data_IF_125327654797
#
_entry.id   IF_125327654797
#
_cell.length_a   1.000
_cell.length_b   1.000
_cell.length_c   1.000
_cell.angle_alpha   90.00
_cell.angle_beta   90.00
_cell.angle_gamma   90.00
#
_symmetry.space_group_name_H-M   'P 1'
#
loop_
_entity.id
_entity.type
_entity.pdbx_description
1 polymer ?
#
# COMPACT_ATOMS: atom_id res chain seq x y z
N UNK A 1 7.73 -44.56 33.20
CA UNK A 1 6.67 -44.29 33.28
C UNK A 1 5.98 -42.77 34.26
N UNK A 2 6.32 -41.81 33.74
CA UNK A 2 5.42 -40.57 35.19
C UNK A 2 4.54 -39.59 34.09
N UNK A 3 3.85 -39.57 34.33
CA UNK A 3 2.59 -39.06 34.17
C UNK A 3 2.60 -37.71 34.67
N UNK A 4 2.68 -36.30 33.86
CA UNK A 4 2.95 -35.18 34.55
C UNK A 4 1.34 -34.69 34.43
N UNK A 5 0.62 -34.12 35.17
CA UNK A 5 -0.55 -34.19 35.19
C UNK A 5 -0.72 -32.08 34.87
N UNK A 6 -1.66 -31.72 34.13
CA UNK A 6 -1.40 -29.97 33.58
C UNK A 6 -2.62 -29.85 34.23
N UNK A 7 -2.29 -29.21 35.33
CA UNK A 7 -3.04 -28.08 35.59
C UNK A 7 -3.60 -27.06 35.34
N UNK A 8 -5.42 -27.04 35.12
CA UNK A 8 -5.86 -25.91 34.02
C UNK A 8 -5.72 -24.59 34.65
N UNK A 9 -5.24 -24.35 36.24
CA UNK A 9 -5.53 -23.01 36.88
C UNK A 9 -4.24 -21.94 36.34
N UNK A 10 -3.34 -22.02 36.22
CA UNK A 10 -2.31 -20.95 34.92
C UNK A 10 -3.26 -20.45 34.35
N UNK A 11 -3.61 -19.01 34.83
CA UNK A 11 -4.61 -17.89 34.26
C UNK A 11 -2.99 -16.85 34.28
N UNK A 12 -2.61 -17.47 32.97
CA UNK A 12 -1.73 -16.47 32.52
C UNK A 12 -2.21 -15.20 32.16
N UNK A 13 -2.34 -13.72 33.09
CA UNK A 13 -2.61 -12.66 33.17
C UNK A 13 -1.52 -12.63 32.09
N UNK A 14 -1.67 -12.15 30.71
CA UNK A 14 -1.20 -11.03 29.76
C UNK A 14 -1.55 -9.84 30.32
N UNK A 15 -0.39 -9.70 30.51
CA UNK A 15 -0.13 -8.48 30.94
C UNK A 15 -0.70 -7.42 29.79
N UNK A 16 -2.05 -6.95 30.29
CA UNK A 16 -2.77 -5.71 29.75
C UNK A 16 -1.70 -4.45 30.11
N UNK A 17 -0.47 -4.13 29.05
CA UNK A 17 -0.29 -2.91 28.92
C UNK A 17 -1.45 -1.87 29.11
N UNK A 18 -1.49 -0.68 30.26
CA UNK A 18 -2.14 0.22 30.25
C UNK A 18 -2.02 1.41 28.85
N UNK A 19 -2.68 0.76 27.51
CA UNK A 19 -2.32 1.32 26.51
C UNK A 19 -3.17 2.51 27.36
N UNK A 20 -2.46 3.80 27.22
CA UNK A 20 -3.22 4.90 28.06
C UNK A 20 -4.90 5.58 27.94
N UNK A 21 -5.49 6.38 28.98
CA UNK A 21 -6.62 6.62 28.05
C UNK A 21 -6.89 6.48 26.65
N UNK A 22 -8.29 6.07 26.15
CA UNK A 22 -8.38 5.82 25.20
C UNK A 22 -9.25 7.22 24.85
N UNK A 23 -8.57 8.14 23.64
CA UNK A 23 -9.49 9.24 23.12
C UNK A 23 -10.67 9.07 22.11
N UNK A 24 -10.28 8.60 21.30
CA UNK A 24 -11.02 8.11 19.90
C UNK A 24 -11.17 6.59 19.56
N UNK A 25 -12.27 6.34 19.29
CA UNK A 25 -12.50 4.62 18.75
C UNK A 25 -13.50 4.64 17.37
N UNK A 26 -12.83 3.98 16.42
CA UNK A 26 -13.69 3.43 15.53
C UNK A 26 -14.11 1.91 15.81
N UNK A 27 -15.13 1.63 16.27
CA UNK A 27 -15.40 0.57 16.70
C UNK A 27 -14.87 -0.50 15.49
N UNK A 28 -13.64 -1.61 16.08
CA UNK A 28 -13.27 -2.45 15.32
C UNK A 28 -12.12 -2.44 14.14
N UNK A 29 -12.13 -0.55 14.14
CA UNK A 29 -11.07 -0.29 13.08
C UNK A 29 -9.57 -0.01 13.47
N UNK A 30 -10.29 1.09 14.42
CA UNK A 30 -8.83 2.47 15.20
C UNK A 30 -9.42 2.67 16.62
N UNK A 31 -8.31 2.38 17.41
CA UNK A 31 -8.45 3.24 18.75
C UNK A 31 -7.17 3.99 18.88
N UNK A 32 -7.14 5.38 19.50
CA UNK A 32 -6.21 6.49 19.40
C UNK A 32 -6.00 6.45 21.25
N UNK A 33 -5.06 6.55 21.53
CA UNK A 33 -4.85 6.70 22.99
C UNK A 33 -4.13 7.89 23.15
N UNK A 34 -4.78 8.79 24.76
CA UNK A 34 -3.83 10.35 24.53
C UNK A 34 -2.64 10.26 24.40
N UNK A 35 -1.83 9.19 24.62
CA UNK A 35 -0.12 9.40 24.90
C UNK A 35 0.32 9.18 23.09
N UNK A 36 -0.84 9.22 22.27
CA UNK A 36 -0.53 9.31 20.56
C UNK A 36 -0.52 7.32 19.91
N UNK A 37 -0.56 6.28 21.64
CA UNK A 37 -0.72 5.37 20.76
C UNK A 37 -1.64 4.95 19.63
N UNK A 38 -1.81 4.05 18.69
CA UNK A 38 -2.72 3.75 17.74
C UNK A 38 -2.60 2.51 17.94
N UNK A 39 -3.41 1.63 17.80
CA UNK A 39 -3.87 0.34 17.64
C UNK A 39 -5.45 0.25 16.49
N UNK A 40 -4.67 -0.58 15.61
CA UNK A 40 -5.04 -1.05 14.68
C UNK A 40 -5.84 -2.48 14.78
N UNK A 41 -7.06 -3.12 15.22
CA UNK A 41 -7.31 -4.59 14.92
C UNK A 41 -6.87 -5.15 13.72
N UNK A 42 -6.79 -6.50 14.08
CA UNK A 42 -6.24 -6.94 12.23
C UNK A 42 -8.01 -7.57 11.78
N UNK A 43 -8.63 -6.14 11.25
CA UNK A 43 -9.94 -6.92 10.76
C UNK A 43 -9.47 -7.87 9.11
N UNK A 44 -8.76 -7.11 8.93
CA UNK A 44 -8.46 -7.95 7.14
C UNK A 44 -6.93 -8.87 7.42
N UNK A 45 -6.57 -9.79 7.13
CA UNK A 45 -5.51 -10.77 6.82
C UNK A 45 -4.78 -10.13 5.71
N UNK A 46 -3.64 -10.02 6.89
CA UNK A 46 -2.26 -9.53 6.19
C UNK A 46 -1.73 -10.86 5.33
N UNK A 47 -1.63 -10.79 4.08
CA UNK A 47 -0.90 -11.88 3.21
C UNK A 47 0.68 -11.49 2.37
N UNK A 48 1.46 -12.54 2.65
CA UNK A 48 2.13 -12.51 1.57
C UNK A 48 2.56 -12.11 0.03
N UNK A 49 2.89 -11.34 -0.35
CA UNK A 49 3.24 -11.36 -2.18
C UNK A 49 3.38 -12.46 -2.94
N UNK A 50 2.48 -14.11 -2.63
CA UNK A 50 2.46 -15.13 -3.26
C UNK A 50 2.22 -14.91 -4.22
N UNK A 51 2.90 -15.32 -5.90
CA UNK A 51 2.29 -15.73 -6.97
C UNK A 51 1.19 -16.10 -7.30
N UNK A 52 -0.30 -15.71 -7.65
CA UNK A 52 -0.79 -16.42 -8.01
C UNK A 52 -0.85 -16.60 -9.62
N UNK A 53 -1.87 -18.10 -10.08
CA UNK A 53 -1.57 -18.48 -11.41
C UNK A 53 -1.52 -17.49 -12.38
N UNK A 54 -0.30 -17.19 -13.54
CA UNK A 54 -0.33 -16.09 -14.10
C UNK A 54 0.24 -14.74 -13.64
N UNK A 55 0.08 -14.29 -12.51
CA UNK A 55 0.73 -13.12 -11.84
C UNK A 55 1.83 -13.02 -10.84
N UNK A 56 2.73 -12.44 -11.64
CA UNK A 56 4.01 -12.12 -10.26
C UNK A 56 3.72 -11.20 -9.71
N UNK A 57 3.64 -11.67 -8.12
CA UNK A 57 3.58 -10.35 -7.06
C UNK A 57 4.76 -9.89 -6.65
N UNK A 58 5.34 -8.93 -6.17
CA UNK A 58 6.63 -8.68 -5.26
C UNK A 58 6.29 -6.87 -4.76
N UNK A 59 6.56 -6.89 -3.22
CA UNK A 59 7.15 -6.30 -2.53
C UNK A 59 8.35 -5.24 -2.51
N UNK A 60 8.40 -4.09 -2.65
CA UNK A 60 9.47 -2.74 -3.11
C UNK A 60 9.15 -1.84 -2.57
N UNK A 61 10.84 -1.89 -1.93
CA UNK A 61 10.54 -0.21 -0.65
C UNK A 61 10.87 0.63 -1.67
N UNK A 62 9.64 1.90 -1.28
CA UNK A 62 10.39 2.95 -2.48
C UNK A 62 11.22 4.22 -1.32
N UNK A 63 11.11 4.20 -0.02
CA UNK A 63 11.98 5.16 0.62
C UNK A 63 11.55 4.32 1.97
N UNK A 64 12.88 3.98 2.61
CA UNK A 64 13.46 3.56 3.95
C UNK A 64 12.90 4.33 5.05
N UNK A 65 12.73 5.83 4.60
CA UNK A 65 12.75 6.74 6.00
C UNK A 65 11.42 6.80 6.29
N UNK A 66 11.01 6.97 4.98
CA UNK A 66 9.02 7.13 5.55
C UNK A 66 8.14 5.88 5.75
N UNK A 67 9.12 4.61 5.14
CA UNK A 67 8.64 3.36 5.12
C UNK A 67 7.47 3.40 3.71
N UNK A 68 7.71 3.98 3.19
CA UNK A 68 6.91 3.56 1.98
C UNK A 68 7.84 2.81 1.02
N UNK A 69 6.50 1.89 0.94
CA UNK A 69 6.51 0.77 -0.05
C UNK A 69 5.36 0.41 -0.79
N UNK A 70 5.41 -0.56 -1.98
CA UNK A 70 4.37 -0.79 -2.92
C UNK A 70 4.56 -2.62 -3.04
N UNK A 71 3.44 -3.00 -3.39
CA UNK A 71 3.44 -4.39 -4.06
C UNK A 71 3.23 -4.08 -5.25
N UNK A 72 3.54 -4.78 -6.20
CA UNK A 72 3.90 -4.66 -7.48
C UNK A 72 2.90 -6.40 -7.98
N UNK A 73 2.17 -6.03 -9.15
CA UNK A 73 1.66 -7.33 -10.07
C UNK A 73 2.10 -6.75 -11.34
N UNK A 74 2.24 -8.41 -11.86
CA UNK A 74 2.75 -8.41 -13.12
C UNK A 74 2.07 -9.16 -13.78
N UNK A 75 1.00 -9.19 -14.42
CA UNK A 75 0.58 -10.59 -15.22
C UNK A 75 1.49 -11.01 -16.27
N UNK A 76 1.30 -11.97 -16.85
CA UNK A 76 2.00 -12.54 -17.57
C UNK A 76 1.57 -12.47 -19.29
N UNK A 77 2.14 -11.11 -19.76
CA UNK A 77 1.45 -10.89 -21.37
C UNK A 77 2.70 -10.67 -22.18
N UNK A 78 1.71 -10.73 -23.48
CA UNK A 78 3.31 -10.70 -24.97
C UNK A 78 3.21 -9.46 -25.33
N UNK A 79 2.65 -8.36 -24.68
CA UNK A 79 3.31 -6.84 -25.45
C UNK A 79 3.29 -6.44 -24.29
N UNK A 80 4.10 -4.73 -24.02
CA UNK A 80 3.97 -3.89 -23.36
C UNK A 80 2.70 -3.61 -22.22
N UNK A 81 2.67 -3.40 -21.29
CA UNK A 81 1.69 -3.21 -20.40
C UNK A 81 1.42 -1.32 -20.27
N UNK A 82 0.42 -1.63 -20.10
CA UNK A 82 0.07 0.20 -19.28
C UNK A 82 0.35 0.18 -17.58
N UNK A 83 0.84 1.15 -17.08
CA UNK A 83 0.81 1.07 -15.23
C UNK A 83 -0.43 1.83 -14.78
N UNK A 84 -0.55 0.79 -13.87
CA UNK A 84 -1.93 1.78 -12.90
C UNK A 84 -1.02 1.39 -11.60
N UNK A 85 -0.85 3.14 -10.73
CA UNK A 85 -0.70 2.65 -9.72
C UNK A 85 -1.95 3.16 -8.82
N UNK A 86 -2.27 2.34 -7.64
CA UNK A 86 -3.55 1.96 -7.31
C UNK A 86 -3.38 2.22 -5.43
N UNK A 87 -4.19 3.03 -4.89
CA UNK A 87 -4.47 3.49 -3.52
C UNK A 87 -5.55 2.89 -2.90
N UNK A 88 -5.32 2.36 -1.74
CA UNK A 88 -6.10 1.49 -0.89
C UNK A 88 -7.35 2.28 -0.67
N UNK A 89 -8.38 1.92 -0.11
CA UNK A 89 -9.33 2.75 0.85
C UNK A 89 -9.05 2.44 2.23
N UNK A 90 -9.64 2.93 2.74
CA UNK A 90 -9.63 2.86 4.66
C UNK A 90 -9.62 3.89 5.27
N UNK A 91 -10.01 5.16 4.80
CA UNK A 91 -10.41 6.27 5.49
C UNK A 91 -9.21 6.99 5.94
N UNK A 92 -7.71 6.98 5.21
CA UNK A 92 -6.22 7.43 5.46
C UNK A 92 -6.10 6.44 6.18
N UNK A 93 -6.79 6.36 7.59
CA UNK A 93 -6.55 5.82 9.02
C UNK A 93 -6.31 4.06 9.14
N UNK A 94 -6.44 3.57 7.86
CA UNK A 94 -6.35 2.17 7.61
C UNK A 94 -6.49 1.30 6.45
N UNK A 95 -5.70 0.00 6.40
CA UNK A 95 -5.44 -0.49 5.31
C UNK A 95 -4.32 -0.73 4.88
N UNK A 96 -4.13 -1.80 3.81
CA UNK A 96 -2.45 -1.73 3.86
C UNK A 96 -2.53 -2.42 2.31
N UNK A 97 -1.66 -2.40 1.26
CA UNK A 97 -1.40 -3.02 -0.32
C UNK A 97 -1.09 -4.39 0.09
N UNK A 98 -1.05 -5.13 1.62
CA UNK A 98 -0.98 -6.48 1.33
C UNK A 98 -2.00 -7.00 2.24
N UNK A 99 -3.49 -6.53 2.33
CA UNK A 99 -4.43 -6.77 2.67
C UNK A 99 -5.14 -8.31 1.63
N UNK A 100 -5.73 -9.23 2.02
CA UNK A 100 -6.12 -10.46 1.66
C UNK A 100 -6.81 -9.69 0.38
N UNK A 101 -7.80 -8.55 0.23
CA UNK A 101 -9.08 -8.76 -0.27
C UNK A 101 -8.45 -7.92 -1.36
N UNK A 102 -7.57 -6.46 -1.31
CA UNK A 102 -7.05 -5.95 -2.35
C UNK A 102 -5.84 -6.50 -2.71
N UNK A 103 -5.04 -7.71 -2.56
CA UNK A 103 -4.51 -8.90 -2.61
C UNK A 103 -4.75 -9.37 -4.12
N UNK A 104 -6.39 -10.05 -3.62
CA UNK A 104 -7.21 -10.50 -4.46
C UNK A 104 -7.71 -10.06 -5.59
N UNK A 105 -8.23 -8.87 -5.45
CA UNK A 105 -8.45 -7.81 -6.49
C UNK A 105 -7.68 -7.75 -6.91
N UNK A 106 -6.45 -6.92 -6.59
CA UNK A 106 -5.73 -6.27 -7.78
C UNK A 106 -4.47 -7.18 -8.61
N UNK A 107 -4.29 -9.00 -8.10
CA UNK A 107 -4.28 -9.60 -8.87
C UNK A 107 -4.98 -10.18 -10.25
N UNK A 108 -6.80 -10.05 -9.50
CA UNK A 108 -7.17 -10.52 -10.78
C UNK A 108 -7.41 -9.46 -11.48
N UNK A 109 -7.80 -8.24 -11.40
CA UNK A 109 -7.46 -7.01 -11.83
C UNK A 109 -6.40 -6.88 -12.84
N UNK A 110 -5.13 -7.50 -12.67
CA UNK A 110 -4.02 -7.24 -13.64
C UNK A 110 -3.92 -8.05 -14.91
N UNK A 111 -4.36 -9.22 -14.34
CA UNK A 111 -4.83 -10.48 -15.21
C UNK A 111 -5.65 -10.20 -16.13
N UNK A 112 -7.05 -9.38 -15.65
CA UNK A 112 -8.05 -9.44 -16.69
C UNK A 112 -7.88 -8.22 -17.97
N UNK A 113 -7.36 -6.97 -17.11
CA UNK A 113 -7.18 -5.49 -17.55
C UNK A 113 -6.03 -6.07 -18.50
N UNK A 114 -4.61 -6.43 -18.22
CA UNK A 114 -3.46 -6.71 -18.97
C UNK A 114 -3.00 -5.12 -18.60
N UNK A 115 -2.78 -5.13 -17.29
CA UNK A 115 -1.71 -3.94 -16.79
C UNK A 115 -1.03 -4.19 -15.61
N UNK A 116 0.36 -3.83 -15.90
CA UNK A 116 0.92 -3.64 -14.29
C UNK A 116 0.27 -3.39 -13.34
N UNK A 117 0.02 -3.40 -11.95
CA UNK A 117 -0.22 -2.48 -11.10
C UNK A 117 0.67 -2.51 -9.63
N UNK A 118 0.73 -1.01 -9.30
CA UNK A 118 1.47 -0.81 -8.10
C UNK A 118 0.16 -0.63 -6.94
N UNK A 119 0.63 -1.10 -6.11
CA UNK A 119 -0.64 -1.02 -5.10
C UNK A 119 0.09 -0.80 -4.09
N UNK A 120 0.20 1.04 -3.77
CA UNK A 120 0.41 2.09 -2.59
C UNK A 120 0.60 2.02 -1.38
N UNK A 121 1.31 1.27 -0.68
CA UNK A 121 1.10 0.93 0.95
C UNK A 121 1.68 2.66 1.87
N UNK A 122 0.56 3.47 1.25
CA UNK A 122 0.77 4.80 2.19
C UNK A 122 0.75 5.06 3.12
N UNK A 123 1.51 5.55 4.01
CA UNK A 123 1.05 6.43 5.47
C UNK A 123 -0.27 6.81 5.83
N UNK A 124 -0.21 6.09 7.50
CA UNK A 124 -1.58 6.70 7.70
C UNK A 124 -1.95 7.64 8.91
N UNK A 125 -2.69 7.64 8.72
CA UNK A 125 -3.47 8.87 10.18
C UNK A 125 -3.12 8.40 11.30
N UNK A 126 -3.83 8.46 12.58
CA UNK A 126 -3.42 10.14 12.55
C UNK A 126 -1.65 10.08 12.71
N UNK A 127 -0.66 9.29 12.25
CA UNK A 127 0.49 9.60 13.15
C UNK A 127 1.07 10.29 11.61
N UNK A 128 0.60 10.14 10.63
CA UNK A 128 0.69 10.49 9.35
C UNK A 128 -0.35 11.71 8.60
N UNK A 129 -0.75 12.17 9.72
CA UNK A 129 -1.69 13.03 8.96
C UNK A 129 -1.03 13.64 7.34
N UNK A 130 -2.94 14.04 6.64
CA UNK A 130 -3.06 15.09 5.45
C UNK A 130 -1.96 16.06 5.56
N UNK A 131 -0.99 16.37 4.48
CA UNK A 131 -0.99 15.86 2.98
C UNK A 131 -0.19 14.79 2.78
N UNK A 132 0.48 13.94 4.17
CA UNK A 132 1.65 12.59 3.86
C UNK A 132 1.10 12.18 2.95
N UNK A 133 -0.03 11.56 2.95
CA UNK A 133 -0.32 10.27 2.00
C UNK A 133 -0.21 10.83 0.35
N UNK A 134 -0.45 11.89 0.30
CA UNK A 134 -0.70 12.68 -1.39
C UNK A 134 1.02 12.54 -1.34
N UNK A 135 1.69 12.75 -0.77
CA UNK A 135 3.22 13.05 -0.92
C UNK A 135 3.63 11.76 -1.41
N UNK A 136 3.13 10.58 -0.38
CA UNK A 136 3.38 9.48 -0.96
C UNK A 136 3.27 8.72 -2.58
N UNK A 137 2.27 9.43 -2.59
CA UNK A 137 1.82 9.01 -3.94
C UNK A 137 2.59 10.09 -5.28
N UNK A 138 3.24 10.85 -5.17
CA UNK A 138 3.86 11.70 -5.90
C UNK A 138 5.14 11.40 -6.15
N UNK A 139 5.44 10.81 -4.74
CA UNK A 139 7.08 10.21 -4.22
C UNK A 139 6.67 8.65 -5.13
N UNK A 140 5.83 8.04 -5.35
CA UNK A 140 5.86 7.02 -6.16
C UNK A 140 6.23 6.95 -7.46
N UNK A 141 5.49 7.66 -8.02
CA UNK A 141 5.50 8.24 -9.63
C UNK A 141 6.73 9.44 -9.95
N UNK A 142 7.57 9.78 -9.07
CA UNK A 142 9.00 10.06 -9.07
C UNK A 142 9.88 8.62 -8.67
N UNK A 143 9.76 7.82 -7.95
CA UNK A 143 10.53 6.72 -8.15
C UNK A 143 10.19 5.64 -9.47
N UNK A 144 8.88 5.45 -9.90
CA UNK A 144 9.10 4.74 -10.92
C UNK A 144 9.83 5.71 -11.92
N UNK A 145 9.72 7.44 -12.37
CA UNK A 145 10.60 8.38 -13.27
C UNK A 145 12.02 7.14 -13.28
N UNK A 146 11.98 7.79 -11.72
CA UNK A 146 13.60 7.05 -11.23
C UNK A 146 14.61 6.19 -11.68
N UNK A 147 13.32 4.63 -11.73
CA UNK A 147 13.88 3.29 -11.94
C UNK A 147 13.52 3.43 -13.58
N UNK A 148 13.20 4.11 -14.35
CA UNK A 148 12.80 4.27 -15.42
C UNK A 148 14.07 4.63 -16.68
N UNK A 149 14.80 5.99 -15.68
CA UNK A 149 16.13 6.61 -16.34
C UNK A 149 17.12 6.05 -15.93
N UNK A 150 17.15 5.25 -14.32
CA UNK A 150 18.68 4.53 -13.90
C UNK A 150 18.71 3.53 -14.79
N UNK A 151 18.09 2.68 -15.33
CA UNK A 151 18.14 1.33 -16.30
C UNK A 151 18.23 0.29 -14.97
N UNK A 152 18.43 0.30 -14.38
CA UNK A 152 18.63 -0.81 -13.32
C UNK A 152 18.65 -2.07 -13.63
N UNK A 153 19.37 -3.41 -13.41
CA UNK A 153 18.77 -4.70 -13.88
C UNK A 153 17.72 -5.14 -12.59
N UNK A 154 17.56 -4.34 -11.36
CA UNK A 154 16.98 -4.87 -10.21
C UNK A 154 15.59 -4.46 -10.44
N UNK A 155 15.11 -4.01 -11.54
CA UNK A 155 13.59 -3.25 -12.03
C UNK A 155 13.14 -3.86 -12.85
N UNK A 156 14.25 -4.37 -14.13
CA UNK A 156 13.69 -5.13 -15.12
C UNK A 156 12.71 -5.90 -15.31
N UNK A 157 12.56 -7.09 -14.26
CA UNK A 157 11.29 -7.80 -14.47
C UNK A 157 10.23 -7.01 -14.59
N UNK A 158 9.50 -6.14 -14.27
CA UNK A 158 8.75 -5.44 -14.39
C UNK A 158 8.82 -3.95 -15.39
N UNK A 159 9.87 -3.11 -15.40
CA UNK A 159 10.53 -2.51 -16.44
C UNK A 159 10.19 -2.75 -17.47
N UNK A 160 10.52 -3.90 -18.29
CA UNK A 160 10.74 -4.12 -19.80
C UNK A 160 9.23 -4.61 -20.52
N UNK A 161 8.25 -4.65 -19.33
CA UNK A 161 6.81 -5.43 -19.87
C UNK A 161 6.06 -4.25 -19.79
N UNK A 162 6.35 -2.46 -19.37
CA UNK A 162 5.85 -1.61 -18.83
C UNK A 162 6.00 -0.51 -20.01
N UNK A 163 4.76 0.27 -20.23
CA UNK A 163 5.14 1.20 -20.99
C UNK A 163 4.44 2.21 -20.58
N UNK A 164 5.22 3.17 -20.28
CA UNK A 164 5.02 4.38 -19.13
C UNK A 164 4.84 5.62 -19.87
N UNK A 165 4.51 5.35 -20.93
CA UNK A 165 3.32 6.56 -22.13
C UNK A 165 1.70 6.25 -21.68
N UNK A 166 1.62 5.08 -20.91
CA UNK A 166 0.39 4.80 -20.96
C UNK A 166 0.48 4.41 -19.31
N UNK A 167 0.05 5.34 -18.47
CA UNK A 167 0.23 5.34 -16.73
C UNK A 167 -1.43 5.92 -16.45
N UNK A 168 -1.65 5.34 -15.87
CA UNK A 168 -3.41 5.07 -14.74
C UNK A 168 -3.19 5.81 -13.30
N UNK A 169 -3.79 6.56 -12.40
CA UNK A 169 -4.01 6.60 -11.28
C UNK A 169 -5.51 6.26 -10.75
N UNK A 170 -5.77 5.08 -10.34
CA UNK A 170 -6.81 4.92 -9.48
C UNK A 170 -7.05 4.59 -7.76
N UNK A 171 -7.75 4.32 -7.09
CA UNK A 171 -8.16 4.35 -5.79
C UNK A 171 -9.50 3.62 -5.53
N UNK A 172 -9.91 3.22 -4.26
CA UNK A 172 -11.13 3.26 -4.09
C UNK A 172 -11.43 4.11 -2.37
N UNK A 173 -12.65 4.55 -2.45
CA UNK A 173 -12.68 5.57 -1.09
C UNK A 173 -11.78 6.26 -0.46
N UNK A 174 -10.68 6.37 0.54
CA UNK A 174 -9.89 7.35 0.63
C UNK A 174 -8.80 7.29 -0.14
N UNK A 175 -8.47 6.08 -1.10
CA UNK A 175 -7.53 5.94 -1.99
C UNK A 175 -8.04 6.72 -3.41
N UNK A 176 -9.22 6.76 -4.10
CA UNK A 176 -9.61 7.32 -5.18
C UNK A 176 -9.39 9.04 -4.45
N UNK A 177 -9.89 9.23 -3.83
CA UNK A 177 -8.95 10.71 -2.97
C UNK A 177 -7.68 11.23 -2.90
N UNK A 178 -6.72 10.37 -2.90
CA UNK A 178 -5.94 10.59 -2.83
C UNK A 178 -5.25 10.51 -4.48
N UNK A 179 -5.71 9.32 -5.44
CA UNK A 179 -5.24 9.28 -6.87
C UNK A 179 -5.76 10.78 -7.23
N UNK A 180 -6.58 11.46 -7.03
CA UNK A 180 -7.40 12.88 -7.58
C UNK A 180 -6.45 14.09 -7.37
N UNK A 181 -5.99 13.59 -6.01
CA UNK A 181 -5.15 15.01 -5.47
C UNK A 181 -3.97 14.90 -6.17
N UNK A 182 -3.50 13.70 -6.46
CA UNK A 182 -1.91 13.71 -7.00
C UNK A 182 -2.15 13.87 -8.40
N UNK A 183 -3.60 13.40 -8.97
CA UNK A 183 -3.49 13.91 -10.66
C UNK A 183 -3.13 15.46 -10.55
N UNK A 184 -4.47 16.01 -9.78
CA UNK A 184 -4.26 17.49 -9.85
C UNK A 184 -3.23 17.63 -9.61
N UNK A 185 -2.26 17.68 -9.16
CA UNK A 185 -1.25 18.14 -8.60
C UNK A 185 0.26 17.83 -9.74
N UNK A 186 0.13 17.00 -10.10
CA UNK A 186 0.94 16.63 -11.26
C UNK A 186 0.50 17.64 -12.32
N UNK A 187 -0.91 17.73 -12.74
CA UNK A 187 -1.41 18.60 -13.85
C UNK A 187 -0.91 20.08 -13.70
N UNK A 188 -1.53 20.26 -12.24
CA UNK A 188 -0.28 21.97 -12.10
C UNK A 188 0.74 22.27 -12.12
N UNK A 189 1.63 21.24 -11.69
CA UNK A 189 3.14 21.73 -11.90
C UNK A 189 3.23 21.63 -13.64
N UNK A 190 2.49 20.77 -14.66
CA UNK A 190 2.74 20.96 -15.74
C UNK A 190 2.46 22.51 -16.97
N UNK A 191 1.66 23.12 -15.75
CA UNK A 191 1.04 24.35 -16.71
C UNK A 191 2.34 25.73 -16.88
N UNK A 192 3.55 25.75 -15.68
CA UNK A 192 4.36 26.96 -15.70
C UNK A 192 5.34 26.93 -16.46
N UNK A 193 5.86 25.73 -17.49
CA UNK A 193 6.77 25.77 -18.48
C UNK A 193 6.56 25.87 -19.74
N UNK A 194 5.83 26.63 -20.07
CA UNK A 194 5.03 27.02 -21.60
C UNK A 194 4.81 28.59 -21.35
N UNK A 195 5.27 29.74 -20.79
CA UNK A 195 5.92 31.09 -21.83
C UNK A 195 6.75 31.74 -21.06
N UNK A 196 7.78 31.37 -22.58
CA UNK A 196 8.27 32.68 -22.52
C UNK A 196 9.86 32.52 -23.45
#
# INVERSE_FOLDING_TARGET
MAAISFDPSINVQVNQKSHGVLVEEIEGLIRVHKNGHVERPPIIPIVPCTATSGVTAKDIVIDKFTGLWTRIYVPNYSDKMSLLIYFHGGGFCVGSAAWSCYHEFLSGLASKAGCIIFSVNYRLAPENRLPAAYDDGIETLMWVKQQALSGSNEHKWWLSQCDLSSLFLAGDSAGANIAYNVATRLGSHGGTSASS
#
